data_IF_267463057643
#
_entry.id   IF_267463057643
#
_cell.length_a   1.000
_cell.length_b   1.000
_cell.length_c   1.000
_cell.angle_alpha   90.00
_cell.angle_beta   90.00
_cell.angle_gamma   90.00
#
_symmetry.space_group_name_H-M   'P 1'
#
loop_
_entity.id
_entity.type
_entity.pdbx_description
1 polymer ?
#
# COMPACT_ATOMS: atom_id res chain seq x y z
N UNK A 1 11.14 9.93 18.00
CA UNK A 1 10.59 9.74 16.81
C UNK A 1 10.63 8.65 15.76
N UNK A 2 9.98 8.02 15.29
CA UNK A 2 9.77 6.93 14.71
C UNK A 2 9.75 7.24 13.36
N UNK A 3 10.00 6.30 12.37
CA UNK A 3 9.74 6.86 11.13
C UNK A 3 8.44 6.84 10.44
N UNK A 4 7.47 7.56 9.92
CA UNK A 4 6.51 7.92 9.33
C UNK A 4 6.04 7.20 7.80
N UNK A 5 5.04 6.95 7.52
CA UNK A 5 4.24 6.40 6.17
C UNK A 5 3.03 6.54 6.41
N UNK A 6 2.51 7.77 5.41
CA UNK A 6 1.03 8.68 5.53
C UNK A 6 0.63 8.59 3.90
N UNK A 7 -0.83 8.47 3.77
CA UNK A 7 -1.11 8.29 2.47
C UNK A 7 -2.66 7.77 3.07
N UNK A 8 -3.47 8.81 2.14
CA UNK A 8 -5.17 8.63 2.42
C UNK A 8 -5.70 7.06 1.89
N UNK A 9 -7.03 6.70 2.30
CA UNK A 9 -7.42 5.82 1.95
C UNK A 9 -8.78 6.12 1.45
N UNK A 10 -9.43 5.32 0.45
CA UNK A 10 -10.77 5.81 -0.16
C UNK A 10 -11.49 4.50 0.81
N UNK A 11 -11.46 3.64 0.77
CA UNK A 11 -11.82 2.12 0.74
C UNK A 11 -11.33 0.77 0.50
N UNK A 12 -11.68 -0.22 1.52
CA UNK A 12 -11.08 -1.46 1.74
C UNK A 12 -11.70 -2.33 1.36
N UNK A 13 -11.36 -3.45 0.85
CA UNK A 13 -12.46 -4.64 0.64
C UNK A 13 -11.83 -5.86 1.21
N UNK A 14 -12.03 -6.67 2.02
CA UNK A 14 -11.60 -7.57 2.71
C UNK A 14 -12.53 -9.01 1.93
N UNK A 15 -11.18 -9.87 1.90
CA UNK A 15 -11.80 -11.32 1.27
C UNK A 15 -11.79 -12.47 2.24
N UNK A 16 -12.30 -13.51 1.71
CA UNK A 16 -12.39 -14.98 2.54
C UNK A 16 -11.25 -16.05 2.19
N UNK A 17 -11.29 -15.62 0.81
CA UNK A 17 -9.79 -16.63 0.24
C UNK A 17 -8.98 -15.53 -0.10
N UNK A 18 -7.51 -16.36 -0.66
CA UNK A 18 -6.60 -16.05 -0.41
C UNK A 18 -6.34 -15.05 -2.07
N UNK A 19 -7.11 -15.23 -2.94
CA UNK A 19 -6.74 -14.61 -4.11
C UNK A 19 -7.42 -13.46 -4.15
N UNK A 20 -8.28 -13.03 -3.43
CA UNK A 20 -9.20 -11.76 -3.44
C UNK A 20 -10.50 -11.94 -4.06
N UNK A 21 -11.04 -13.15 -4.48
CA UNK A 21 -12.35 -13.17 -5.21
C UNK A 21 -13.30 -13.28 -4.35
N UNK A 22 -13.33 -14.31 -3.44
CA UNK A 22 -14.46 -14.38 -2.76
C UNK A 22 -14.88 -13.98 -1.31
N UNK A 23 -16.52 -14.05 -0.82
CA UNK A 23 -16.74 -13.16 0.43
C UNK A 23 -16.22 -11.91 0.79
N UNK A 24 -16.70 -10.95 -0.25
CA UNK A 24 -16.04 -9.68 -0.42
C UNK A 24 -16.64 -8.85 0.83
N UNK A 25 -16.28 -8.19 1.49
CA UNK A 25 -16.93 -7.04 2.81
C UNK A 25 -16.06 -6.02 1.91
N UNK A 26 -17.05 -4.57 2.44
CA UNK A 26 -16.62 -3.30 2.52
C UNK A 26 -16.00 -2.69 3.20
N UNK A 27 -15.18 -1.69 3.46
CA UNK A 27 -15.04 -0.80 4.55
C UNK A 27 -14.85 0.55 3.84
N UNK A 28 -15.80 1.48 4.00
CA UNK A 28 -15.33 2.84 3.24
C UNK A 28 -15.12 3.57 3.96
N UNK A 29 -14.04 4.48 4.13
CA UNK A 29 -13.32 5.70 4.60
C UNK A 29 -13.28 6.85 4.32
N UNK A 30 -12.63 7.28 3.40
CA UNK A 30 -13.09 8.71 2.38
C UNK A 30 -14.42 8.98 1.87
N UNK A 31 -14.70 7.80 1.17
CA UNK A 31 -15.13 7.72 0.40
C UNK A 31 -15.17 8.53 -1.13
N UNK A 32 -15.73 8.36 -2.20
CA UNK A 32 -15.21 9.38 -3.76
C UNK A 32 -14.94 10.40 -3.48
N UNK A 33 -14.14 10.70 -2.87
CA UNK A 33 -13.26 12.61 -2.78
C UNK A 33 -12.15 12.69 -3.85
N UNK A 34 -11.63 13.99 -3.94
CA UNK A 34 -10.49 14.33 -4.43
C UNK A 34 -9.81 14.31 -2.91
N UNK A 35 -8.74 13.48 -2.85
CA UNK A 35 -8.09 13.42 -1.97
C UNK A 35 -7.12 14.84 -1.56
N UNK A 36 -6.52 15.59 -0.31
CA UNK A 36 -5.76 16.31 -0.20
C UNK A 36 -4.64 15.64 0.25
N UNK A 37 -3.83 16.29 0.89
CA UNK A 37 -2.47 16.63 1.79
C UNK A 37 -3.26 15.98 3.11
N UNK A 38 -4.42 16.65 4.41
CA UNK A 38 -5.33 16.32 5.18
C UNK A 38 -5.37 15.20 5.10
N UNK A 39 -5.93 14.57 4.06
CA UNK A 39 -6.62 13.18 4.03
C UNK A 39 -6.07 12.14 4.35
N UNK A 40 -4.14 11.93 4.57
CA UNK A 40 -3.47 11.61 4.67
C UNK A 40 -3.35 11.06 6.29
N UNK A 41 -3.55 9.58 6.12
CA UNK A 41 -3.05 9.24 7.82
C UNK A 41 -1.70 8.76 7.91
N UNK A 42 -0.67 8.49 9.10
CA UNK A 42 -0.06 8.31 9.36
C UNK A 42 0.42 6.51 9.80
N UNK A 43 0.20 5.85 8.89
CA UNK A 43 -0.26 4.22 9.20
C UNK A 43 1.00 2.94 9.45
N UNK A 44 1.74 4.10 10.19
CA UNK A 44 3.44 3.49 11.03
C UNK A 44 2.61 4.16 12.26
N UNK A 45 1.69 4.43 12.92
CA UNK A 45 1.84 5.31 14.18
C UNK A 45 -0.25 4.53 14.27
N UNK A 46 -0.09 3.34 13.70
CA UNK A 46 -1.67 2.48 14.05
C UNK A 46 -2.81 3.68 14.25
N UNK A 47 -2.66 3.96 12.99
CA UNK A 47 -4.41 4.91 12.76
C UNK A 47 -5.43 3.93 12.91
N UNK A 48 -6.81 4.60 13.56
CA UNK A 48 -8.02 3.71 13.13
C UNK A 48 -8.25 4.01 11.41
N UNK A 49 -7.98 2.72 11.03
CA UNK A 49 -8.53 2.43 9.57
C UNK A 49 -9.90 1.88 9.76
N UNK A 50 -11.01 3.44 9.60
CA UNK A 50 -12.47 3.01 9.30
C UNK A 50 -12.98 2.66 10.89
N UNK A 51 -14.23 2.62 10.29
CA UNK A 51 -15.63 2.12 10.85
C UNK A 51 -16.70 1.36 10.42
N UNK A 52 -16.95 0.21 10.89
CA UNK A 52 -18.15 -0.59 10.27
C UNK A 52 -18.47 -1.82 10.56
N UNK A 53 -19.46 -2.72 10.46
CA UNK A 53 -19.74 -3.92 10.88
C UNK A 53 -19.15 -5.11 9.80
N UNK A 54 -18.16 -6.03 10.01
CA UNK A 54 -18.20 -7.33 9.05
C UNK A 54 -18.73 -8.59 10.04
N UNK A 55 -19.18 -9.31 9.33
CA UNK A 55 -19.47 -10.73 9.75
C UNK A 55 -18.27 -11.59 10.31
N UNK A 56 -18.63 -11.94 11.24
CA UNK A 56 -17.85 -13.28 11.67
C UNK A 56 -16.72 -14.11 10.93
N UNK A 57 -15.61 -14.27 10.96
CA UNK A 57 -14.99 -14.79 9.33
C UNK A 57 -13.34 -14.52 9.56
N UNK A 58 -12.60 -15.33 9.18
CA UNK A 58 -11.05 -14.91 8.96
C UNK A 58 -10.94 -14.42 7.18
N UNK A 59 -10.47 -13.20 7.02
CA UNK A 59 -10.58 -12.66 5.74
C UNK A 59 -8.99 -12.79 5.88
N UNK A 60 -8.37 -13.48 4.50
CA UNK A 60 -6.56 -13.67 4.15
C UNK A 60 -6.52 -12.58 2.61
N UNK A 61 -7.00 -11.93 2.26
CA UNK A 61 -7.05 -10.83 1.41
C UNK A 61 -7.48 -9.98 1.84
N UNK A 62 -6.66 -8.79 1.45
CA UNK A 62 -7.69 -7.51 1.32
C UNK A 62 -7.11 -6.58 -0.17
N UNK A 63 -7.82 -5.74 -0.58
CA UNK A 63 -7.87 -4.77 -1.53
C UNK A 63 -8.09 -3.11 -0.71
N UNK A 64 -6.54 -2.63 -0.76
CA UNK A 64 -7.00 -1.08 -0.63
C UNK A 64 -6.89 -0.17 -1.67
N UNK A 65 -8.07 0.60 -1.44
CA UNK A 65 -7.46 1.84 -2.45
C UNK A 65 -6.97 3.14 -1.79
N UNK A 66 -5.89 3.15 -2.48
CA UNK A 66 -5.01 4.50 -1.50
C UNK A 66 -4.85 5.69 -2.82
N UNK A 67 -5.03 6.66 -2.19
CA UNK A 67 -3.89 7.44 -3.16
C UNK A 67 -2.51 6.96 -3.28
N UNK A 68 -2.31 7.77 -4.39
CA UNK A 68 -0.90 7.62 -4.91
C UNK A 68 0.13 8.23 -4.76
N UNK A 69 -0.08 9.17 -3.95
CA UNK A 69 0.70 9.95 -3.44
C UNK A 69 1.26 9.71 -1.92
N UNK A 70 1.95 9.06 -1.70
CA UNK A 70 2.68 8.51 -0.43
C UNK A 70 3.67 9.60 0.39
N UNK A 71 3.44 9.84 1.11
CA UNK A 71 4.60 10.58 2.12
C UNK A 71 5.08 9.79 3.37
N UNK A 72 6.38 9.57 3.32
CA UNK A 72 7.25 9.03 4.32
C UNK A 72 8.30 9.97 4.71
N UNK A 73 8.62 9.95 6.04
CA UNK A 73 9.88 10.56 6.75
C UNK A 73 10.78 9.66 8.02
N UNK A 74 11.57 9.69 7.31
CA UNK A 74 12.96 8.95 8.20
C UNK A 74 13.09 9.19 9.62
N UNK A 75 12.85 8.92 10.80
CA UNK A 75 13.70 9.38 12.14
C UNK A 75 14.93 9.70 12.44
N UNK A 76 15.99 9.33 11.68
CA UNK A 76 17.05 9.28 11.55
C UNK A 76 17.37 9.96 10.15
N UNK A 77 18.53 10.67 9.88
CA UNK A 77 19.10 11.03 8.86
C UNK A 77 20.63 9.93 8.46
N UNK A 78 20.29 9.25 7.19
CA UNK A 78 21.34 8.83 7.03
C UNK A 78 22.25 8.91 6.26
N UNK A 79 23.65 7.99 6.36
CA UNK A 79 24.66 8.05 6.36
C UNK A 79 25.14 9.44 5.34
N UNK A 80 24.76 9.05 4.24
CA UNK A 80 25.20 9.83 2.99
C UNK A 80 23.83 11.55 3.12
N UNK A 81 23.57 11.22 3.71
CA UNK A 81 22.38 12.40 4.02
C UNK A 81 20.96 12.41 2.98
N UNK A 82 21.14 11.66 1.43
CA UNK A 82 20.08 11.42 0.99
C UNK A 82 18.76 11.50 1.30
N UNK A 83 18.57 10.93 2.81
CA UNK A 83 17.07 11.01 3.62
C UNK A 83 17.67 12.11 4.76
N UNK A 84 16.83 12.56 5.46
CA UNK A 84 17.18 13.74 6.42
C UNK A 84 15.88 13.45 7.33
N UNK A 85 16.07 13.55 8.75
CA UNK A 85 15.29 13.00 9.65
C UNK A 85 14.65 14.42 10.11
N UNK A 86 13.01 13.65 9.88
CA UNK A 86 11.99 14.14 9.97
C UNK A 86 11.51 15.25 8.66
N UNK A 87 12.33 15.41 7.99
CA UNK A 87 12.03 15.61 6.15
C UNK A 87 10.90 14.71 5.73
N UNK A 88 9.83 15.25 5.23
CA UNK A 88 8.36 14.98 4.45
C UNK A 88 9.41 14.29 2.91
N UNK A 89 9.31 13.13 2.69
CA UNK A 89 9.28 13.09 1.04
C UNK A 89 8.41 12.13 0.77
N UNK A 90 7.89 12.60 -0.68
CA UNK A 90 6.68 12.40 -1.61
C UNK A 90 6.90 11.30 -2.75
N UNK A 91 6.47 10.25 -2.30
CA UNK A 91 6.43 9.64 -3.63
C UNK A 91 5.16 9.80 -4.02
N UNK A 92 5.39 9.71 -5.45
CA UNK A 92 4.21 9.55 -6.20
C UNK A 92 4.10 7.86 -7.44
N UNK A 93 3.26 7.17 -6.75
CA UNK A 93 3.14 5.81 -7.25
C UNK A 93 3.19 5.72 -8.64
N UNK A 94 2.24 7.13 -9.08
CA UNK A 94 1.63 7.01 -10.53
C UNK A 94 2.40 7.89 -11.44
N UNK A 95 3.57 8.40 -10.71
CA UNK A 95 4.69 9.28 -11.13
C UNK A 95 5.84 8.82 -11.94
N UNK A 96 5.56 8.19 -13.28
CA UNK A 96 6.87 7.98 -13.66
C UNK A 96 7.19 7.88 -14.96
N UNK A 97 7.94 8.34 -15.94
CA UNK A 97 8.69 8.40 -17.93
C UNK A 97 7.29 7.50 -17.89
N UNK A 98 7.07 7.84 -19.23
CA UNK A 98 6.27 6.82 -20.32
C UNK A 98 7.06 4.79 -19.77
N UNK A 99 7.92 4.83 -19.61
CA UNK A 99 8.59 3.06 -19.17
C UNK A 99 8.76 2.82 -18.00
N UNK A 100 8.61 3.63 -16.71
CA UNK A 100 7.93 3.18 -15.33
C UNK A 100 6.58 3.01 -14.82
N UNK A 101 6.00 4.29 -15.87
CA UNK A 101 4.00 3.88 -15.48
C UNK A 101 4.17 2.60 -14.83
N UNK A 102 2.84 2.85 -14.23
CA UNK A 102 2.02 1.85 -13.50
C UNK A 102 0.89 1.71 -14.43
N UNK A 103 1.12 0.20 -15.46
CA UNK A 103 0.48 0.14 -16.52
C UNK A 103 -0.70 -0.86 -16.33
N UNK A 104 -0.75 -1.94 -15.55
CA UNK A 104 -1.25 -2.87 -14.68
C UNK A 104 -2.04 -2.81 -13.66
N UNK A 105 -2.85 -1.73 -13.23
CA UNK A 105 -3.61 -1.84 -12.25
C UNK A 105 -4.87 -2.65 -12.11
N UNK A 106 -5.07 -3.61 -11.53
CA UNK A 106 -6.76 -4.29 -11.35
C UNK A 106 -7.30 -3.56 -10.53
N UNK A 107 -8.86 -3.83 -10.89
CA UNK A 107 -9.87 -2.28 -10.43
C UNK A 107 -10.97 -3.67 -10.02
N UNK A 108 -10.84 -4.00 -8.77
CA UNK A 108 -12.11 -5.28 -8.32
C UNK A 108 -13.45 -4.48 -8.34
N UNK A 109 -13.47 -3.09 -8.78
CA UNK A 109 -15.04 -2.67 -9.12
C UNK A 109 -15.39 -2.75 -10.14
N UNK A 110 -14.82 -2.91 -11.09
CA UNK A 110 -15.14 -3.32 -12.52
C UNK A 110 -14.93 -4.19 -13.00
N UNK A 111 -13.64 -5.13 -12.63
CA UNK A 111 -12.98 -6.58 -12.80
C UNK A 111 -12.40 -6.33 -14.52
N UNK A 112 -11.66 -5.22 -14.26
CA UNK A 112 -10.94 -4.70 -15.10
C UNK A 112 -9.30 -4.42 -15.17
N UNK A 113 -8.41 -4.22 -15.61
CA UNK A 113 -7.23 -3.54 -16.01
C UNK A 113 -7.54 -2.20 -15.90
N UNK A 114 -6.27 -1.14 -15.42
CA UNK A 114 -6.37 0.10 -15.91
C UNK A 114 -4.77 0.67 -15.76
N UNK A 115 -4.35 1.95 -16.37
CA UNK A 115 -2.68 2.22 -16.42
C UNK A 115 -3.31 3.98 -15.34
N UNK A 116 -2.20 3.82 -14.77
CA UNK A 116 -2.27 5.28 -14.52
C UNK A 116 -2.31 6.72 -15.28
N UNK A 117 -2.70 7.93 -15.10
CA UNK A 117 -2.44 8.88 -15.96
C UNK A 117 -1.00 8.95 -16.18
N UNK A 118 -0.12 8.73 -17.06
CA UNK A 118 1.07 9.73 -16.97
C UNK A 118 1.07 11.10 -17.37
N UNK A 119 0.55 11.67 -16.20
CA UNK A 119 0.30 13.35 -16.39
C UNK A 119 1.96 14.39 -15.72
N UNK A 120 2.29 14.46 -16.76
CA UNK A 120 3.58 16.12 -16.19
C UNK A 120 3.33 16.95 -14.89
N UNK A 121 2.18 16.43 -14.62
CA UNK A 121 1.66 16.86 -13.15
C UNK A 121 1.06 16.39 -12.07
N UNK A 122 0.71 16.74 -10.80
CA UNK A 122 0.43 15.52 -10.35
C UNK A 122 -1.07 14.92 -10.53
N UNK A 123 -1.58 14.38 -10.77
CA UNK A 123 -3.09 13.70 -11.56
C UNK A 123 -3.11 12.98 -10.31
N UNK A 124 -3.16 13.51 -9.43
CA UNK A 124 -3.90 12.46 -8.15
C UNK A 124 -4.69 11.84 -8.24
N UNK A 125 -4.75 10.21 -8.27
CA UNK A 125 -4.81 9.03 -8.50
C UNK A 125 -5.43 7.92 -7.37
N UNK A 126 -6.57 7.81 -7.84
CA UNK A 126 -7.12 6.35 -6.49
C UNK A 126 -6.60 4.84 -7.26
N UNK A 127 -5.35 4.56 -6.16
CA UNK A 127 -4.83 3.16 -7.45
C UNK A 127 -5.09 2.16 -6.03
N UNK A 128 -5.39 0.94 -6.42
CA UNK A 128 -5.56 -0.65 -5.91
C UNK A 128 -4.34 -1.31 -5.12
N UNK A 129 -4.40 -1.69 -4.14
CA UNK A 129 -2.92 -2.49 -3.89
C UNK A 129 -3.80 -3.66 -3.17
N UNK A 130 -3.23 -4.18 -3.46
CA UNK A 130 -3.51 -6.22 -2.81
C UNK A 130 -2.46 -6.57 -1.82
N UNK A 131 -3.15 -7.07 -0.50
CA UNK A 131 -1.91 -7.54 0.71
C UNK A 131 -2.87 -9.01 0.37
N UNK A 132 -2.50 -10.10 0.58
CA UNK A 132 -2.67 -11.53 0.53
C UNK A 132 -1.68 -12.53 1.51
N UNK A 133 -1.71 -13.60 2.43
CA UNK A 133 -1.79 -14.36 2.74
C UNK A 133 -0.97 -15.47 1.86
N UNK A 134 -1.50 -15.36 0.86
CA UNK A 134 -0.90 -16.58 -0.17
C UNK A 134 0.39 -15.49 -0.97
N UNK A 135 0.22 -14.00 -0.77
CA UNK A 135 1.37 -13.57 -1.87
C UNK A 135 3.16 -13.40 -1.35
N UNK A 136 3.60 -13.80 -1.97
CA UNK A 136 4.99 -14.18 -1.82
C UNK A 136 6.21 -13.10 -1.62
N UNK A 137 5.48 -11.82 -2.59
CA UNK A 137 6.34 -10.75 -2.53
C UNK A 137 6.22 -9.71 -1.04
N UNK A 138 7.60 -9.77 -0.74
CA UNK A 138 8.08 -9.31 0.47
C UNK A 138 8.95 -8.13 0.41
N UNK A 139 9.57 -7.86 -0.81
CA UNK A 139 10.56 -7.21 -0.89
C UNK A 139 10.24 -6.49 -2.56
N UNK A 140 10.60 -5.01 -2.87
CA UNK A 140 10.85 -5.07 -4.29
C UNK A 140 11.15 -5.81 -5.32
N UNK A 141 10.51 -6.44 -6.31
CA UNK A 141 10.64 -7.54 -7.01
C UNK A 141 11.08 -6.94 -8.39
N UNK A 142 12.53 -7.14 -8.95
CA UNK A 142 13.20 -6.72 -10.17
C UNK A 142 12.87 -7.22 -11.05
N UNK A 143 11.67 -8.39 -11.04
CA UNK A 143 11.14 -8.34 -12.18
C UNK A 143 9.74 -8.41 -12.39
N UNK A 144 8.97 -7.84 -11.67
CA UNK A 144 7.74 -7.49 -11.20
C UNK A 144 7.29 -6.21 -10.96
N UNK A 145 7.41 -4.88 -12.10
CA UNK A 145 7.26 -3.73 -11.66
C UNK A 145 5.54 -3.58 -11.36
N UNK A 146 4.54 -4.64 -11.87
CA UNK A 146 3.13 -4.15 -11.91
C UNK A 146 2.83 -5.22 -10.71
N UNK A 147 3.24 -6.13 -10.02
CA UNK A 147 2.77 -6.72 -8.99
C UNK A 147 1.73 -6.25 -7.88
N UNK A 148 2.55 -6.00 -7.74
CA UNK A 148 1.60 -5.37 -6.26
C UNK A 148 0.01 -4.66 -6.19
N UNK A 149 -0.13 -4.34 -7.59
CA UNK A 149 -1.52 -3.99 -8.05
C UNK A 149 -2.42 -5.01 -8.58
N UNK A 150 -1.97 -6.42 -8.69
CA UNK A 150 -3.23 -7.40 -8.80
C UNK A 150 -2.93 -8.54 -7.92
N UNK A 151 -4.25 -8.79 -8.12
CA UNK A 151 -4.49 -10.00 -6.51
C UNK A 151 -3.62 -11.10 -7.22
N UNK A 152 -3.12 -12.39 -5.92
CA UNK A 152 -2.73 -12.91 -6.81
C UNK A 152 -3.66 -14.49 -7.36
N UNK A 153 -2.94 -14.92 -7.67
CA UNK A 153 -3.45 -16.60 -8.51
C UNK A 153 -3.30 -17.47 -7.98
N UNK A 154 -4.03 -18.83 -8.56
CA UNK A 154 -3.36 -19.73 -8.41
C UNK A 154 -1.86 -19.68 -9.16
N UNK A 155 -1.65 -19.32 -10.24
CA UNK A 155 -0.58 -19.63 -11.30
C UNK A 155 0.38 -18.56 -10.94
N UNK A 156 0.03 -17.25 -10.35
CA UNK A 156 1.20 -16.50 -9.87
C UNK A 156 1.07 -15.61 -8.11
N UNK A 157 1.58 -16.00 -7.88
CA UNK A 157 1.93 -15.77 -6.32
C UNK A 157 2.61 -14.59 -5.76
N UNK A 158 3.64 -14.32 -7.11
CA UNK A 158 4.03 -12.80 -6.96
C UNK A 158 2.78 -11.72 -6.97
N UNK A 159 2.10 -11.73 -7.50
CA UNK A 159 0.94 -10.82 -7.16
C UNK A 159 0.46 -10.29 -5.87
N UNK A 160 0.21 -9.01 -5.81
CA UNK A 160 0.08 -8.61 -4.38
C UNK A 160 1.18 -9.01 -3.39
N UNK A 161 1.15 -7.52 -2.45
CA UNK A 161 1.76 -7.45 -1.36
C UNK A 161 1.72 -8.92 -0.16
N UNK A 162 2.64 -9.19 0.31
CA UNK A 162 2.67 -10.32 1.62
C UNK A 162 1.71 -9.69 2.57
N UNK A 163 0.65 -10.93 3.40
CA UNK A 163 -0.13 -10.21 4.48
C UNK A 163 0.64 -11.29 5.19
N UNK A 164 1.07 -10.92 6.44
CA UNK A 164 2.05 -11.51 6.80
C UNK A 164 0.75 -12.95 8.17
N UNK A 165 -0.91 -12.44 8.32
CA UNK A 165 -1.49 -12.64 9.07
C UNK A 165 -2.90 -12.31 8.53
N UNK A 166 -3.76 -12.92 8.90
CA UNK A 166 -5.53 -12.60 8.31
C UNK A 166 -6.12 -12.23 9.21
N UNK A 167 -7.01 -10.87 9.01
CA UNK A 167 -7.83 -10.37 9.64
C UNK A 167 -8.38 -11.49 9.99
N UNK A 168 -8.96 -12.04 11.34
CA UNK A 168 -10.12 -12.79 12.26
C UNK A 168 -11.11 -11.98 12.87
N UNK A 169 -12.36 -12.18 12.76
CA UNK A 169 -13.74 -11.23 13.08
C UNK A 169 -13.98 -12.02 13.65
N UNK A 170 -14.33 -11.79 15.54
CA UNK A 170 -15.22 -12.39 16.14
C UNK A 170 -15.67 -11.81 17.62
N UNK A 171 -16.53 -12.17 18.17
CA UNK A 171 -17.48 -11.45 19.24
C UNK A 171 -16.26 -11.43 20.05
N UNK A 172 -14.73 -12.19 20.20
CA UNK A 172 -14.26 -12.37 21.48
C UNK A 172 -12.42 -11.46 20.57
N UNK A 173 -12.72 -11.18 19.96
CA UNK A 173 -11.29 -10.78 19.38
C UNK A 173 -11.34 -9.62 18.61
N UNK A 174 -10.54 -8.28 19.13
CA UNK A 174 -9.99 -7.54 18.61
C UNK A 174 -9.07 -7.61 17.71
N UNK A 175 -8.80 -7.17 16.61
CA UNK A 175 -7.57 -7.06 15.57
C UNK A 175 -6.96 -6.04 15.25
N UNK A 176 -5.89 -5.54 15.29
CA UNK A 176 -5.29 -4.55 14.95
C UNK A 176 -4.45 -4.85 13.18
N UNK A 177 -4.59 -3.56 12.12
CA UNK A 177 -3.91 -3.97 11.06
C UNK A 177 -2.45 -2.91 11.32
N UNK A 178 -1.37 -3.66 10.97
CA UNK A 178 -0.08 -3.23 11.36
C UNK A 178 1.06 -2.34 10.17
N UNK A 179 1.29 -1.58 10.20
CA UNK A 179 2.18 -1.18 9.09
C UNK A 179 3.86 -1.37 9.48
N UNK A 180 4.69 -1.92 9.33
CA UNK A 180 5.81 -2.15 9.53
C UNK A 180 6.56 -1.38 8.86
N UNK A 181 7.43 -0.10 9.00
CA UNK A 181 8.56 0.48 8.19
C UNK A 181 9.52 0.55 8.33
N UNK A 182 10.06 -0.10 9.65
CA UNK A 182 11.24 -0.23 9.87
C UNK A 182 12.61 -0.73 9.13
N UNK A 183 13.32 -0.04 9.12
CA UNK A 183 14.29 -0.17 8.00
C UNK A 183 13.98 -0.57 6.26
N UNK A 184 12.55 0.67 6.06
CA UNK A 184 11.88 0.33 4.88
C UNK A 184 12.63 2.01 3.87
N UNK A 185 12.54 2.82 4.80
CA UNK A 185 13.21 3.84 4.35
C UNK A 185 14.66 3.99 3.88
N UNK A 186 15.33 4.11 3.32
CA UNK A 186 16.32 4.06 2.04
C UNK A 186 16.92 5.28 1.55
N UNK A 187 18.15 5.56 1.83
CA UNK A 187 18.67 6.49 0.74
C UNK A 187 19.51 5.82 -0.09
N UNK A 188 18.87 6.55 -1.56
CA UNK A 188 19.50 5.83 -2.52
C UNK A 188 21.18 6.12 -3.84
N UNK A 189 21.32 7.40 -2.78
CA UNK A 189 22.56 8.01 -3.32
C UNK A 189 23.67 7.10 -3.64
N UNK A 190 23.37 5.66 -2.61
CA UNK A 190 24.74 4.88 -2.98
C UNK A 190 24.23 4.45 -4.08
N UNK A 191 23.33 4.08 -4.77
CA UNK A 191 22.76 3.08 -5.79
C UNK A 191 22.59 4.30 -7.06
N UNK A 192 22.65 5.39 -7.24
CA UNK A 192 22.67 6.19 -7.92
C UNK A 192 22.89 7.66 -7.60
N UNK A 193 23.89 8.39 -7.93
CA UNK A 193 23.97 9.61 -7.41
C UNK A 193 23.23 10.28 -7.50
N UNK A 194 22.23 10.47 -8.51
CA UNK A 194 20.93 11.05 -8.56
C UNK A 194 19.57 10.74 -7.73
N UNK A 195 19.89 9.54 -7.07
CA UNK A 195 18.93 8.79 -6.27
C UNK A 195 18.88 9.75 -4.90
N UNK A 196 17.28 9.92 -4.51
CA UNK A 196 16.95 10.16 -2.90
C UNK A 196 16.80 9.35 -2.12
N UNK A 197 15.58 9.91 -1.21
CA UNK A 197 15.40 9.17 -0.24
C UNK A 197 14.32 8.24 -0.97
N UNK A 198 13.63 7.01 -0.56
CA UNK A 198 12.92 6.53 -1.20
C UNK A 198 12.22 5.61 0.09
N UNK A 199 11.69 4.58 0.07
CA UNK A 199 10.57 3.65 0.59
C UNK A 199 10.46 2.18 0.55
N UNK A 200 11.14 1.42 0.17
CA UNK A 200 10.64 -0.18 0.04
C UNK A 200 9.60 -0.54 0.83
N UNK A 201 8.44 -0.81 -0.48
CA UNK A 201 7.25 -1.72 0.36
C UNK A 201 6.90 -1.66 2.18
N UNK A 202 6.19 -1.35 3.06
CA UNK A 202 5.72 -1.82 4.03
C UNK A 202 6.29 -3.22 4.08
N UNK A 203 6.29 -3.63 5.79
CA UNK A 203 5.60 -4.89 6.20
C UNK A 203 3.82 -5.03 6.22
N UNK A 204 2.43 -5.85 6.35
CA UNK A 204 1.80 -5.46 6.65
C UNK A 204 0.91 -6.89 7.69
N UNK A 205 0.42 -6.79 8.68
CA UNK A 205 0.01 -7.91 9.39
C UNK A 205 -1.17 -7.72 10.15
N UNK A 206 -2.11 -8.35 10.27
CA UNK A 206 -2.82 -8.51 11.20
C UNK A 206 -2.95 -9.27 12.97
N UNK A 207 -2.92 -8.57 14.01
CA UNK A 207 -2.29 -8.72 15.34
C UNK A 207 -3.77 -8.88 16.26
#
# INVERSE_FOLDING_TARGET
>A
DADKAAWAIDKIYFYTDVYCTEGKQTLTFLGDITPTEDDKEDHAADPTIGSGSMPHGTYKCMAVRIWDNVTMSPSATTTSGGCVASEDYTIDLCGGDNSSALVQVWNPDTGAQYSCTVDSAPASEWIWVYLSTASTDEAADEDCNDCDWNPPTADNLTNGITLGAALTVSAAKTSTFKTTVSNRIADETALDPGGGCSMLKPAFTFE
#
